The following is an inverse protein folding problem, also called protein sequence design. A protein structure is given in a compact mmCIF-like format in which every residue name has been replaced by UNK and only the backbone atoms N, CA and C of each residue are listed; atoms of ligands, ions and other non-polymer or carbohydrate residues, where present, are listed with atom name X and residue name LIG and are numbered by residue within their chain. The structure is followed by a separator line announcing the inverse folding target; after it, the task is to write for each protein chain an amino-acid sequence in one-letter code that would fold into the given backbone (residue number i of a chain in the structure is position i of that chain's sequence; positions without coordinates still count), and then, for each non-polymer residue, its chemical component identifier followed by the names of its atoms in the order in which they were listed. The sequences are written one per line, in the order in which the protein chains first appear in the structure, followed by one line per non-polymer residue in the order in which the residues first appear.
data_IF_044375485825
#
_entry.id   IF_044375485825
#
_cell.length_a   1.000
_cell.length_b   1.000
_cell.length_c   1.000
_cell.angle_alpha   90.00
_cell.angle_beta   90.00
_cell.angle_gamma   90.00
#
_symmetry.space_group_name_H-M   'P 1'
#
loop_
_entity.id
_entity.type
_entity.pdbx_description
1 polymer ?
#
# COMPACT_ATOMS: atom_id res chain seq x y z
N UNK A 1 -11.22 -0.67 22.20
CA UNK A 1 -10.98 0.76 21.50
C UNK A 1 -9.67 1.22 21.49
N UNK A 2 -9.53 1.28 20.22
CA UNK A 2 -8.07 1.95 19.40
C UNK A 2 -6.74 1.10 19.58
N UNK A 3 -6.79 0.54 18.87
CA UNK A 3 -5.28 0.21 18.35
C UNK A 3 -5.45 -0.91 17.22
N UNK A 4 -5.97 -0.36 16.27
CA UNK A 4 -5.91 -0.85 14.45
C UNK A 4 -5.44 0.61 13.63
N UNK A 5 -5.29 1.46 13.96
CA UNK A 5 -4.79 2.68 12.82
C UNK A 5 -3.19 2.62 12.64
N UNK A 6 -2.05 2.36 13.44
CA UNK A 6 -0.63 2.41 13.73
C UNK A 6 0.05 1.01 13.02
N UNK A 7 -0.76 -0.24 13.04
CA UNK A 7 -0.17 -1.11 11.74
C UNK A 7 -0.08 -0.94 10.31
N UNK A 8 -0.66 -0.20 9.90
CA UNK A 8 -0.21 0.30 8.34
C UNK A 8 0.63 0.79 7.97
N UNK A 9 2.00 0.81 8.62
CA UNK A 9 3.02 1.31 8.56
C UNK A 9 4.25 1.00 8.73
N UNK A 10 4.12 -0.62 9.07
CA UNK A 10 5.08 -0.84 10.13
C UNK A 10 5.86 -2.13 8.97
N UNK A 11 5.69 -2.37 7.56
CA UNK A 11 5.53 -3.32 6.86
C UNK A 11 5.56 -5.24 7.67
N UNK A 12 4.97 -4.98 8.48
CA UNK A 12 4.18 -6.32 9.38
C UNK A 12 2.62 -6.86 8.77
N UNK A 13 2.09 -6.26 7.93
CA UNK A 13 1.21 -6.23 7.51
C UNK A 13 0.91 -6.91 6.02
N UNK A 14 0.84 -8.60 6.30
CA UNK A 14 1.00 -9.86 5.54
C UNK A 14 -0.24 -9.34 4.71
N UNK A 15 -0.28 -9.74 3.65
CA UNK A 15 -1.69 -9.79 2.44
C UNK A 15 -2.29 -10.91 2.80
N UNK A 16 -3.75 -10.40 2.75
CA UNK A 16 -4.41 -11.30 3.08
C UNK A 16 -4.72 -12.44 1.74
N UNK A 17 -5.18 -13.55 1.95
CA UNK A 17 -5.44 -14.31 1.40
C UNK A 17 -6.40 -14.05 0.27
N UNK A 18 -6.06 -14.31 -1.11
CA UNK A 18 -6.70 -13.71 -1.98
C UNK A 18 -8.17 -14.50 -2.45
N UNK A 19 -7.91 -16.23 -1.83
CA UNK A 19 -9.13 -16.62 -2.24
C UNK A 19 -9.67 -17.15 -0.95
N UNK A 20 -10.66 -17.09 -0.29
CA UNK A 20 -11.30 -17.77 0.66
C UNK A 20 -12.16 -19.15 0.51
N UNK A 21 -12.24 -19.65 1.58
CA UNK A 21 -13.42 -20.80 1.39
C UNK A 21 -14.81 -20.00 1.52
N UNK A 22 -15.77 -20.50 0.87
CA UNK A 22 -17.41 -20.62 1.21
C UNK A 22 -17.57 -21.03 2.20
N UNK A 23 -18.96 -21.16 2.90
CA UNK A 23 -19.47 -21.81 3.90
C UNK A 23 -19.81 -23.20 3.24
N UNK A 24 -19.79 -23.47 1.42
CA UNK A 24 -19.91 -24.69 0.53
C UNK A 24 -18.22 -25.68 0.18
N UNK A 25 -17.02 -24.63 0.82
CA UNK A 25 -16.26 -24.95 0.54
C UNK A 25 -15.68 -24.23 -0.67
N UNK A 26 -16.35 -23.51 -1.36
CA UNK A 26 -15.81 -23.42 -2.83
C UNK A 26 -15.34 -22.28 -2.72
N UNK A 27 -13.63 -21.82 -3.05
CA UNK A 27 -13.02 -20.85 -2.99
C UNK A 27 -13.76 -19.87 -3.88
N UNK A 28 -14.02 -18.67 -3.20
CA UNK A 28 -14.36 -16.83 -3.31
C UNK A 28 -13.01 -16.30 -3.55
N UNK A 29 -13.40 -15.16 -4.38
CA UNK A 29 -12.52 -13.91 -3.76
C UNK A 29 -12.32 -13.06 -2.87
N UNK A 30 -11.60 -12.85 -1.80
CA UNK A 30 -11.54 -12.51 -0.67
C UNK A 30 -11.90 -11.03 -0.95
N UNK A 31 -13.28 -10.22 -0.38
CA UNK A 31 -12.98 -8.48 -0.27
C UNK A 31 -12.39 -8.26 0.59
N UNK A 32 -11.19 -8.77 1.91
CA UNK A 32 -10.33 -8.10 2.41
C UNK A 32 -9.38 -8.41 1.25
N UNK A 33 -8.50 -8.76 0.54
CA UNK A 33 -7.60 -8.75 -0.47
C UNK A 33 -7.86 -7.58 -1.44
N UNK A 34 -9.22 -7.47 -1.98
CA UNK A 34 -9.53 -6.02 -2.92
C UNK A 34 -9.37 -5.34 -1.94
N UNK A 35 -9.89 -4.77 -0.92
CA UNK A 35 -9.69 -3.22 -0.06
C UNK A 35 -7.98 -3.29 0.06
N UNK A 36 -7.14 -4.27 0.70
CA UNK A 36 -5.83 -4.46 1.24
C UNK A 36 -5.16 -3.73 -0.40
N UNK A 37 -5.37 -4.58 -1.42
CA UNK A 37 -4.67 -4.10 -2.85
C UNK A 37 -4.77 -2.57 -3.03
N UNK A 38 -5.96 -1.80 -3.16
CA UNK A 38 -6.51 -0.56 -3.19
C UNK A 38 -5.42 0.14 -2.35
N UNK A 39 -5.60 0.31 -0.99
CA UNK A 39 -4.52 0.87 0.12
C UNK A 39 -3.47 0.59 -0.35
N UNK A 40 -2.64 -0.85 -0.51
CA UNK A 40 -1.31 -0.95 -1.29
C UNK A 40 -1.01 0.27 -2.36
N UNK A 41 -1.81 -0.13 -3.41
CA UNK A 41 -1.47 0.61 -4.66
C UNK A 41 -1.70 2.35 -4.64
N UNK A 42 -1.90 2.85 -3.61
CA UNK A 42 -2.67 4.45 -2.78
C UNK A 42 -1.15 4.59 -1.84
N UNK A 43 -0.72 3.65 -1.20
CA UNK A 43 0.61 3.81 -0.10
C UNK A 43 1.84 4.49 -1.17
N UNK A 44 1.73 2.95 -2.17
CA UNK A 44 3.10 2.97 -3.29
C UNK A 44 3.06 4.14 -4.02
N UNK A 45 1.98 4.62 -4.54
CA UNK A 45 1.79 5.54 -5.67
C UNK A 45 2.25 7.10 -4.94
N UNK A 46 1.43 7.33 -3.18
CA UNK A 46 1.97 8.48 -2.77
C UNK A 46 3.49 8.61 -2.40
N UNK A 47 3.46 7.11 -1.78
CA UNK A 47 5.42 7.19 -1.53
C UNK A 47 6.35 7.73 -2.78
N UNK A 48 5.72 7.38 -3.84
CA UNK A 48 7.02 7.24 -5.51
C UNK A 48 6.32 8.70 -5.61
N UNK A 49 5.41 9.45 -5.54
CA UNK A 49 5.02 10.80 -6.27
C UNK A 49 5.89 12.10 -5.01
N UNK A 50 5.93 11.68 -3.53
CA UNK A 50 6.32 12.16 -2.66
C UNK A 50 8.10 12.50 -3.17
N UNK A 51 8.42 11.39 -3.58
CA UNK A 51 10.13 10.85 -3.34
C UNK A 51 10.05 11.86 -5.00
N UNK A 52 9.64 11.57 -6.10
CA UNK A 52 9.68 12.19 -6.94
C UNK A 52 9.92 13.42 -6.41
N UNK A 53 8.73 14.20 -6.25
CA UNK A 53 9.21 15.71 -6.24
C UNK A 53 10.48 15.76 -5.38
N UNK A 54 10.82 15.65 -4.25
CA UNK A 54 12.06 15.47 -3.88
C UNK A 54 13.01 15.25 -3.99
N UNK A 55 13.63 14.83 -5.40
CA UNK A 55 14.49 14.51 -6.47
C UNK A 55 14.50 15.62 -7.16
N UNK A 56 13.24 16.24 -7.86
CA UNK A 56 12.72 17.01 -9.03
C UNK A 56 13.64 18.64 -7.96
N UNK A 57 13.00 18.60 -6.64
CA UNK A 57 13.86 19.65 -6.30
C UNK A 57 15.32 19.53 -5.88
N UNK A 58 15.91 18.60 -5.75
CA UNK A 58 17.30 18.25 -6.07
C UNK A 58 18.29 18.66 -7.40
N UNK A 59 17.48 18.30 -8.27
CA UNK A 59 18.30 18.22 -9.83
C UNK A 59 18.42 20.27 -10.63
N UNK A 60 17.30 20.70 -10.02
CA UNK A 60 16.54 22.06 -10.25
C UNK A 60 18.33 23.23 -9.73
N UNK A 61 18.97 22.35 -8.27
CA UNK A 61 19.85 23.14 -7.36
C UNK A 61 21.39 22.60 -8.32
N UNK A 62 21.76 21.40 -8.98
CA UNK A 62 22.64 21.50 -9.82
C UNK A 62 22.73 21.81 -10.94
N UNK A 63 22.43 22.95 -11.47
CA UNK A 63 22.98 24.11 -12.92
C UNK A 63 24.14 24.31 -11.94
N UNK A 64 25.21 23.52 -12.67
CA UNK A 64 26.48 23.69 -12.37
C UNK A 64 27.23 25.00 -13.11
N UNK A 65 27.82 25.92 -12.40
CA UNK A 65 28.44 26.78 -13.00
C UNK A 65 29.27 26.78 -13.71
#
# INVERSE_FOLDING_TARGET
PRSSRVLFFTGEVTAPPELIDNSSSQKMPNPQFIVWRKIDRLIKGWITCTLSESTLGLVVGLETS
#
